data_IF_315720121650
#
_entry.id   IF_315720121650
#
_cell.length_a   1.000
_cell.length_b   1.000
_cell.length_c   1.000
_cell.angle_alpha   90.00
_cell.angle_beta   90.00
_cell.angle_gamma   90.00
#
_symmetry.space_group_name_H-M   'P 1'
#
loop_
_entity.id
_entity.type
_entity.pdbx_description
1 polymer ?
#
# COMPACT_ATOMS: atom_id res chain seq x y z
N UNK A 1 3.20 3.19 -2.39
CA UNK A 1 2.90 2.05 -2.92
C UNK A 1 2.97 2.52 -4.16
N UNK A 2 2.71 1.22 -4.85
CA UNK A 2 2.17 1.58 -6.60
C UNK A 2 0.81 0.59 -6.72
N UNK A 3 0.17 1.32 -7.96
CA UNK A 3 -1.14 0.41 -7.89
C UNK A 3 -0.80 -1.22 -8.47
N UNK A 4 0.50 -1.19 -9.41
CA UNK A 4 0.90 -2.38 -9.91
C UNK A 4 1.12 -3.72 -8.73
N UNK A 5 2.12 -2.99 -7.35
CA UNK A 5 2.16 -3.68 -6.43
C UNK A 5 1.01 -3.85 -5.80
N UNK A 6 -0.06 -3.22 -5.53
CA UNK A 6 -1.50 -3.63 -4.88
C UNK A 6 -1.86 -4.52 -6.14
N UNK A 7 -2.01 -4.52 -7.06
CA UNK A 7 -2.72 -5.48 -8.08
C UNK A 7 -2.04 -6.91 -7.63
N UNK A 8 -0.71 -6.95 -7.46
CA UNK A 8 -0.33 -8.16 -7.58
C UNK A 8 -0.72 -9.09 -5.37
N UNK A 9 -0.91 -7.90 -4.96
CA UNK A 9 -1.00 -8.75 -3.70
C UNK A 9 -3.06 -9.40 -3.80
N UNK A 10 -3.74 -9.07 -4.47
CA UNK A 10 -4.99 -9.32 -5.55
C UNK A 10 -4.80 -10.89 -5.60
N UNK A 11 -3.26 -11.30 -6.45
CA UNK A 11 -3.20 -13.06 -7.12
C UNK A 11 -3.17 -13.52 -5.22
N UNK A 12 -1.75 -12.82 -4.81
CA UNK A 12 -0.82 -13.73 -3.37
C UNK A 12 -1.94 -13.96 -2.20
N UNK A 13 -2.97 -12.86 -2.11
CA UNK A 13 -3.70 -12.92 -0.70
C UNK A 13 -4.59 -13.73 -0.55
N UNK A 14 -4.93 -14.31 -1.44
CA UNK A 14 -6.17 -15.25 -2.03
C UNK A 14 -6.49 -15.75 -0.48
N UNK A 15 -5.38 -16.19 0.06
CA UNK A 15 -5.28 -17.46 1.45
C UNK A 15 -5.22 -16.55 2.90
N UNK A 16 -4.80 -15.10 2.67
CA UNK A 16 -4.97 -14.58 4.11
C UNK A 16 -6.16 -14.52 4.36
N UNK A 17 -6.07 -14.94 5.64
CA UNK A 17 -7.73 -14.46 6.58
C UNK A 17 -7.89 -12.59 6.49
N UNK A 18 -6.73 -11.70 7.02
CA UNK A 18 -6.69 -10.67 7.04
C UNK A 18 -5.47 -10.16 6.65
N UNK A 19 -5.58 -8.84 6.04
CA UNK A 19 -4.62 -8.15 5.56
C UNK A 19 -4.96 -6.19 6.05
N UNK A 20 -3.32 -6.14 6.52
CA UNK A 20 -3.48 -4.66 7.30
C UNK A 20 -2.71 -4.05 6.62
N UNK A 21 -2.89 -2.55 6.40
CA UNK A 21 -1.91 -2.02 5.91
C UNK A 21 -1.78 -0.65 6.73
N UNK A 22 -0.80 0.34 6.70
CA UNK A 22 -0.11 1.49 7.38
C UNK A 22 0.04 1.88 6.59
N UNK A 23 0.06 3.35 6.02
CA UNK A 23 -0.04 4.07 5.49
C UNK A 23 0.73 5.34 6.06
N UNK A 24 2.25 5.67 5.66
CA UNK A 24 2.41 7.11 6.00
C UNK A 24 1.55 8.06 5.60
N UNK A 25 2.00 9.92 6.18
CA UNK A 25 1.04 10.38 5.78
C UNK A 25 0.38 11.01 4.29
N UNK A 26 -0.67 10.72 3.67
CA UNK A 26 -1.75 10.74 2.65
C UNK A 26 -1.40 12.45 2.01
N UNK A 27 -1.65 13.16 3.17
CA UNK A 27 -2.02 14.46 2.75
C UNK A 27 -1.03 15.60 2.68
N UNK A 28 0.91 15.41 2.93
CA UNK A 28 1.51 16.28 3.41
C UNK A 28 2.05 16.73 2.64
N UNK A 29 1.53 17.50 0.93
CA UNK A 29 2.01 17.61 -0.06
C UNK A 29 0.81 18.76 -0.25
N UNK A 30 0.63 20.52 -0.42
CA UNK A 30 -0.52 20.85 -1.52
C UNK A 30 -0.42 20.63 -2.74
N UNK A 31 0.80 19.74 -3.56
CA UNK A 31 0.35 19.26 -4.50
C UNK A 31 0.03 17.71 -4.44
N UNK A 32 -1.39 17.33 -4.64
CA UNK A 32 -2.19 15.82 -4.51
C UNK A 32 -1.70 15.56 -5.80
N UNK A 33 -1.57 16.16 -7.19
CA UNK A 33 -1.67 15.89 -8.43
C UNK A 33 0.25 15.10 -8.34
N UNK A 34 0.91 15.52 -7.70
CA UNK A 34 2.24 15.21 -7.96
C UNK A 34 2.66 13.59 -6.73
N UNK A 35 2.08 13.66 -5.98
CA UNK A 35 1.72 12.36 -5.00
C UNK A 35 0.89 11.29 -6.12
N UNK A 36 0.08 11.35 -6.57
CA UNK A 36 -1.16 10.61 -7.43
C UNK A 36 0.14 10.58 -8.45
N UNK A 37 0.99 11.16 -8.88
CA UNK A 37 1.61 11.44 -10.43
C UNK A 37 2.86 10.20 -9.56
N UNK A 38 3.05 10.32 -7.99
CA UNK A 38 4.16 9.35 -7.84
C UNK A 38 3.78 7.62 -7.79
N UNK A 39 2.27 7.57 -7.29
CA UNK A 39 1.70 6.59 -7.42
C UNK A 39 1.91 5.56 -8.86
N UNK A 40 1.57 6.86 -9.46
CA UNK A 40 1.38 6.06 -11.26
C UNK A 40 3.01 6.10 -12.02
N UNK A 41 3.57 7.62 -11.61
CA UNK A 41 5.14 7.68 -12.62
C UNK A 41 6.01 6.66 -12.04
N UNK A 42 6.39 6.14 -10.57
CA UNK A 42 7.17 5.48 -10.44
C UNK A 42 6.98 3.98 -11.26
N UNK A 43 5.97 3.88 -12.54
CA UNK A 43 5.85 2.93 -13.01
C UNK A 43 5.67 3.84 -14.66
N UNK A 44 5.35 4.98 -15.12
CA UNK A 44 5.25 5.75 -16.11
C UNK A 44 6.32 5.89 -17.43
N UNK A 45 6.72 4.58 -17.53
CA UNK A 45 7.41 3.93 -18.76
C UNK A 45 5.78 4.17 -19.86
N UNK A 46 5.68 4.75 -20.45
CA UNK A 46 4.57 5.19 -21.38
C UNK A 46 4.10 3.78 -21.82
N UNK A 47 3.99 3.03 -21.97
CA UNK A 47 3.97 1.60 -22.63
C UNK A 47 3.02 0.76 -22.69
N UNK A 48 1.39 1.31 -21.71
CA UNK A 48 0.78 0.73 -21.74
C UNK A 48 -0.59 1.01 -20.93
N UNK A 49 -1.30 1.85 -21.35
CA UNK A 49 -2.39 2.11 -20.78
C UNK A 49 -3.44 1.11 -20.75
N UNK A 50 -3.68 0.07 -21.28
CA UNK A 50 -4.40 -1.08 -21.07
C UNK A 50 -4.18 -2.03 -20.11
N UNK A 51 -2.47 -1.81 -20.12
CA UNK A 51 -2.75 -3.03 -18.52
C UNK A 51 -2.52 -1.80 -17.53
N UNK A 52 -2.43 -1.21 -17.67
CA UNK A 52 -2.42 -0.01 -15.99
C UNK A 52 -3.68 -0.29 -15.79
N UNK A 53 -4.94 -0.11 -16.53
CA UNK A 53 -6.02 -0.35 -16.54
C UNK A 53 -6.36 -1.65 -16.04
N UNK A 54 -5.88 -2.02 -16.57
CA UNK A 54 -5.96 -3.69 -15.31
C UNK A 54 -5.61 -4.05 -14.11
N UNK A 55 -4.33 -3.55 -14.57
CA UNK A 55 -4.17 -3.39 -12.84
C UNK A 55 -4.76 -2.66 -11.71
N UNK A 56 -5.21 -1.23 -12.09
CA UNK A 56 -6.02 -0.84 -11.43
C UNK A 56 -7.20 -1.22 -10.46
N UNK A 57 -8.25 -2.06 -11.81
CA UNK A 57 -9.05 -2.85 -11.60
C UNK A 57 -8.47 -4.28 -10.63
N UNK A 58 -7.39 -4.62 -10.30
CA UNK A 58 -6.95 -5.55 -10.08
C UNK A 58 -6.85 -4.98 -8.20
N UNK A 59 -6.13 -3.76 -8.68
CA UNK A 59 -5.81 -2.87 -7.17
C UNK A 59 -7.09 -2.19 -5.89
N UNK A 60 -7.74 -1.93 -7.03
CA UNK A 60 -9.40 -1.79 -5.97
C UNK A 60 -10.04 -3.14 -6.35
N UNK A 61 -9.92 -4.53 -6.83
CA UNK A 61 -10.69 -5.21 -6.28
C UNK A 61 -9.73 -6.04 -5.05
N UNK A 62 -8.79 -5.51 -4.94
CA UNK A 62 -8.16 -6.20 -3.68
C UNK A 62 -8.13 -4.95 -2.27
N UNK A 63 -8.60 -3.50 -2.78
CA UNK A 63 -8.57 -3.11 -1.75
C UNK A 63 -10.50 -3.11 -1.09
N UNK A 64 -10.93 -3.39 -2.15
CA UNK A 64 -12.62 -3.51 -2.11
C UNK A 64 -13.16 -4.52 -1.10
N UNK A 65 -11.69 -5.45 -0.81
CA UNK A 65 -12.24 -7.05 0.18
C UNK A 65 -12.53 -6.57 1.75
N UNK A 66 -13.42 -7.19 2.31
CA UNK A 66 -14.12 -6.75 3.29
C UNK A 66 -12.26 -7.33 4.73
N UNK A 67 -11.81 -8.38 3.97
CA UNK A 67 -10.10 -8.92 4.68
C UNK A 67 -9.04 -7.92 4.47
N UNK A 68 -9.29 -6.76 4.13
CA UNK A 68 -8.15 -5.57 3.69
C UNK A 68 -8.45 -4.53 4.19
N UNK A 69 -8.03 -4.07 5.30
CA UNK A 69 -8.32 -2.80 6.23
C UNK A 69 -7.04 -1.83 6.13
N UNK A 70 -7.30 -1.17 5.65
CA UNK A 70 -6.21 -0.08 5.51
C UNK A 70 -6.52 1.70 6.55
N UNK A 71 -5.29 1.64 6.94
CA UNK A 71 -5.10 3.20 7.74
C UNK A 71 -3.93 3.51 7.87
N UNK A 72 -3.92 5.80 8.22
CA UNK A 72 -3.02 5.99 7.74
C UNK A 72 -2.59 6.83 8.97
N UNK A 73 -1.57 7.38 9.41
CA UNK A 73 -0.91 8.16 10.06
C UNK A 73 -0.42 9.67 9.81
N UNK A 74 -1.67 10.38 10.15
CA UNK A 74 -1.36 11.42 9.76
C UNK A 74 -1.16 12.96 10.55
N UNK A 75 -0.74 12.65 11.79
CA UNK A 75 0.44 13.86 12.55
C UNK A 75 1.89 13.55 12.52
N UNK A 76 2.23 12.49 11.73
CA UNK A 76 3.63 12.04 12.12
C UNK A 76 4.03 11.30 10.74
N UNK A 77 5.33 11.42 10.10
CA UNK A 77 5.32 10.86 9.07
C UNK A 77 6.28 9.23 9.49
N UNK A 78 5.49 8.53 9.02
CA UNK A 78 5.77 6.95 9.31
C UNK A 78 6.61 6.78 7.95
N UNK A 79 7.86 6.29 7.81
CA UNK A 79 8.58 6.08 6.71
C UNK A 79 9.16 4.23 6.70
N UNK A 80 8.62 3.68 8.07
CA UNK A 80 9.25 2.53 8.43
C UNK A 80 8.84 1.42 7.04
N UNK A 81 9.56 0.53 6.44
CA UNK A 81 8.96 -0.46 5.67
C UNK A 81 9.26 -1.72 5.92
N UNK A 82 8.32 -2.04 6.68
CA UNK A 82 8.21 -3.50 7.50
C UNK A 82 6.85 -4.18 6.98
N UNK A 83 7.16 -5.55 6.74
CA UNK A 83 6.48 -6.79 6.29
C UNK A 83 6.06 -7.56 6.66
N UNK A 84 5.16 -7.76 7.46
CA UNK A 84 4.77 -8.84 8.64
C UNK A 84 3.71 -9.94 8.30
N UNK A 85 4.43 -11.31 7.97
CA UNK A 85 3.49 -12.44 7.71
C UNK A 85 3.18 -13.05 9.26
N UNK A 86 1.97 -13.59 9.72
CA UNK A 86 1.47 -14.85 10.62
C UNK A 86 0.92 -15.73 10.00
N UNK A 87 1.85 -16.70 10.32
CA UNK A 87 0.28 -17.79 9.81
C UNK A 87 0.17 -18.95 11.08
N UNK A 88 -0.39 -19.74 11.08
CA UNK A 88 -0.87 -20.50 12.09
C UNK A 88 -0.17 -21.24 12.54
N UNK A 89 1.24 -21.77 11.76
CA UNK A 89 2.09 -22.50 12.30
C UNK A 89 3.13 -21.22 12.48
N UNK A 90 3.66 -21.12 13.79
CA UNK A 90 4.40 -19.96 13.93
C UNK A 90 5.65 -20.90 13.34
N UNK A 91 6.30 -21.54 13.36
CA UNK A 91 7.71 -21.65 12.01
C UNK A 91 7.61 -21.30 10.89
N UNK A 92 6.63 -21.43 9.84
CA UNK A 92 6.00 -20.10 8.80
C UNK A 92 5.83 -18.37 9.24
N UNK A 93 5.65 -17.79 10.26
CA UNK A 93 5.95 -16.85 10.55
C UNK A 93 7.67 -15.54 10.10
N UNK A 94 7.15 -15.07 9.41
CA UNK A 94 8.48 -13.79 8.46
C UNK A 94 7.97 -12.81 8.29
N UNK A 95 8.95 -12.03 8.96
CA UNK A 95 9.29 -10.41 8.34
C UNK A 95 9.80 -9.75 7.77
N UNK A 96 10.10 -9.14 6.91
CA UNK A 96 10.96 -7.98 6.73
C UNK A 96 10.89 -6.89 7.10
N UNK A 97 12.50 -5.86 7.26
CA UNK A 97 12.29 -4.75 7.84
C UNK A 97 13.72 -4.38 6.73
N UNK A 98 13.25 -3.15 6.03
CA UNK A 98 14.71 -2.57 5.67
C UNK A 98 14.06 -1.37 4.92
N UNK A 99 14.83 -1.03 3.36
CA UNK A 99 14.53 0.40 3.18
C UNK A 99 13.53 0.26 1.55
N UNK A 100 12.78 -1.09 1.19
CA UNK A 100 12.18 -1.51 -0.25
C UNK A 100 10.67 -0.96 0.47
N UNK A 101 10.35 0.24 -0.26
CA UNK A 101 8.85 0.55 -0.54
C UNK A 101 7.89 -0.71 -0.81
N UNK A 102 6.96 -0.68 -0.81
CA UNK A 102 5.72 -1.31 -1.30
C UNK A 102 5.05 -0.60 -2.82
N UNK A 103 6.37 -0.93 -3.70
CA UNK A 103 6.48 -0.40 -5.15
C UNK A 103 7.14 -1.41 -6.30
N UNK A 104 6.81 -1.06 -7.40
CA UNK A 104 7.62 -2.11 -8.38
C UNK A 104 9.28 -1.72 -8.63
N UNK A 105 9.69 -0.61 -8.21
CA UNK A 105 10.89 -0.31 -7.63
C UNK A 105 11.63 -0.84 -6.68
N UNK A 106 10.74 -1.09 -5.48
CA UNK A 106 11.43 -1.30 -4.10
C UNK A 106 11.04 -2.70 -4.05
N UNK A 107 10.29 -3.62 -5.33
CA UNK A 107 10.47 -4.89 -4.67
C UNK A 107 11.12 -5.41 -5.53
N UNK A 108 11.88 -4.87 -6.42
CA UNK A 108 12.75 -5.52 -7.68
C UNK A 108 12.18 -6.17 -9.07
N UNK A 109 10.88 -5.40 -9.53
CA UNK A 109 9.82 -5.83 -10.20
C UNK A 109 10.34 -4.91 -11.98
N UNK A 110 11.26 -3.99 -11.79
CA UNK A 110 12.13 -2.90 -13.03
C UNK A 110 13.34 -3.78 -13.39
N UNK A 111 13.40 -3.28 -14.65
CA UNK A 111 15.00 -3.54 -15.17
C UNK A 111 15.82 -2.77 -14.38
N UNK A 112 15.62 -1.53 -14.14
CA UNK A 112 16.16 -0.24 -12.88
C UNK A 112 15.68 0.03 -11.84
N UNK A 113 15.62 -1.00 -10.87
CA UNK A 113 15.17 -1.06 -9.43
C UNK A 113 16.01 -0.57 -8.59
N UNK A 114 15.89 0.13 -7.95
CA UNK A 114 16.45 0.96 -6.74
C UNK A 114 17.59 -0.38 -6.12
N UNK A 115 18.71 -0.18 -5.33
CA UNK A 115 19.30 -0.37 -4.53
C UNK A 115 18.72 -0.31 -3.11
N UNK A 116 17.84 -1.73 -2.65
CA UNK A 116 17.36 -2.05 -1.77
C UNK A 116 18.26 -2.94 -0.42
N UNK A 117 18.15 -2.06 0.65
CA UNK A 117 18.83 -3.04 1.66
C UNK A 117 17.68 -3.75 2.71
N UNK A 118 17.57 -5.26 2.96
CA UNK A 118 16.48 -5.90 3.71
C UNK A 118 16.98 -6.54 4.63
N UNK A 119 16.83 -6.67 5.80
CA UNK A 119 16.60 -7.86 6.65
C UNK A 119 15.57 -8.76 6.55
N UNK A 120 15.48 -9.90 6.53
CA UNK A 120 14.50 -11.20 6.71
C UNK A 120 14.94 -11.93 7.90
N UNK A 121 13.58 -12.56 8.38
CA UNK A 121 13.62 -13.75 9.49
C UNK A 121 12.73 -14.36 9.38
N UNK A 122 12.67 -15.80 9.67
CA UNK A 122 11.70 -16.33 10.10
C UNK A 122 11.31 -17.41 10.86
N UNK A 123 10.10 -17.82 11.76
CA UNK A 123 9.67 -17.97 12.83
C UNK A 123 9.49 -17.66 13.71
N UNK A 124 9.07 -17.70 15.42
CA UNK A 124 8.67 -16.97 16.02
C UNK A 124 9.88 -16.19 17.57
N UNK A 125 11.04 -15.65 16.62
CA UNK A 125 11.95 -14.98 17.15
C UNK A 125 11.61 -13.94 18.00
N UNK A 126 12.25 -13.22 18.68
CA UNK A 126 12.25 -12.02 19.73
C UNK A 126 12.24 -10.76 18.84
N UNK A 127 12.12 -10.97 17.52
CA UNK A 127 12.41 -9.36 16.18
C UNK A 127 11.35 -9.63 16.03
N UNK A 128 10.78 -10.33 15.21
CA UNK A 128 9.20 -11.26 15.45
C UNK A 128 8.10 -10.37 16.29
N UNK A 129 8.41 -10.61 17.79
CA UNK A 129 7.42 -10.24 18.74
C UNK A 129 7.29 -9.65 18.60
N UNK A 130 8.52 -8.69 18.97
CA UNK A 130 8.93 -7.13 19.13
C UNK A 130 8.03 -6.40 17.79
N UNK A 131 8.26 -6.65 16.28
CA UNK A 131 7.75 -6.04 15.66
C UNK A 131 6.31 -6.09 15.69
N UNK A 132 5.44 -7.25 15.84
CA UNK A 132 4.51 -7.28 15.66
C UNK A 132 3.91 -6.49 16.86
N UNK A 133 4.26 -6.41 18.10
CA UNK A 133 4.27 -5.54 19.17
C UNK A 133 3.55 -4.09 18.50
N UNK A 134 5.11 -3.95 18.05
CA UNK A 134 4.95 -2.68 17.43
C UNK A 134 4.07 -2.16 16.41
N UNK A 135 3.87 -2.74 15.86
CA UNK A 135 2.88 -2.93 14.42
C UNK A 135 0.89 -2.47 15.08
N UNK A 136 1.15 -3.37 16.12
CA UNK A 136 -0.64 -3.43 17.11
C UNK A 136 -0.56 -2.34 17.76
N UNK A 137 0.36 -1.52 18.14
CA UNK A 137 0.23 -0.43 18.96
C UNK A 137 0.16 0.83 18.02
N UNK A 138 1.09 0.79 16.71
CA UNK A 138 0.70 1.94 15.49
C UNK A 138 -1.16 1.63 15.17
N UNK A 139 -1.18 0.30 14.74
CA UNK A 139 -2.46 0.19 14.71
C UNK A 139 -3.67 0.45 15.51
N UNK A 140 -3.68 0.55 16.75
CA UNK A 140 -4.60 0.63 17.60
C UNK A 140 -4.29 1.86 18.28
N UNK A 141 -3.16 2.70 18.18
CA UNK A 141 -3.29 4.03 18.86
C UNK A 141 -3.06 5.19 18.26
N UNK A 142 -2.40 4.86 17.08
CA UNK A 142 -2.10 5.82 16.37
C UNK A 142 -2.61 5.93 15.13
N UNK A 143 -2.60 4.81 13.86
CA UNK A 143 -2.97 4.88 13.06
C UNK A 143 -4.91 5.20 13.03
N UNK A 144 -5.40 5.87 11.92
CA UNK A 144 -6.56 6.04 12.09
C UNK A 144 -7.54 6.00 10.60
N UNK A 145 -8.53 5.29 10.56
CA UNK A 145 -9.36 4.57 9.36
C UNK A 145 -9.89 5.78 8.72
N UNK A 146 -9.64 7.02 9.19
CA UNK A 146 -10.07 8.42 8.12
C UNK A 146 -9.14 8.94 8.19
N UNK A 147 -9.16 10.03 7.12
CA UNK A 147 -8.34 11.33 6.83
C UNK A 147 -9.46 12.25 7.13
N UNK A 148 -8.48 13.20 8.10
CA UNK A 148 -9.27 14.74 8.00
C UNK A 148 -8.59 15.87 6.83
N UNK A 149 -9.92 16.09 6.47
CA UNK A 149 -9.02 17.09 4.82
C UNK A 149 -8.91 18.38 5.40
N UNK A 150 -8.56 19.45 4.71
CA UNK A 150 -8.68 20.41 5.16
C UNK A 150 -9.39 21.29 5.25
N UNK A 151 -10.28 21.33 4.63
CA UNK A 151 -11.97 21.49 5.41
C UNK A 151 -12.83 21.23 6.30
N UNK A 152 -12.13 20.54 6.51
CA UNK A 152 -12.26 19.31 7.84
C UNK A 152 -13.53 18.19 8.21
N UNK A 153 -13.96 17.74 6.66
CA UNK A 153 -14.55 16.49 6.23
C UNK A 153 -13.65 15.65 6.65
N UNK A 154 -14.07 14.46 7.18
CA UNK A 154 -13.40 13.20 7.41
C UNK A 154 -13.90 11.92 6.49
N UNK A 155 -12.51 11.61 5.19
CA UNK A 155 -12.81 10.46 4.51
C UNK A 155 -12.08 9.17 5.17
N UNK A 156 -12.86 7.81 4.93
CA UNK A 156 -12.39 6.69 5.04
C UNK A 156 -11.05 6.58 3.90
N UNK A 157 -10.26 6.33 4.65
CA UNK A 157 -8.67 6.04 4.18
C UNK A 157 -8.86 5.43 3.03
N UNK A 158 -9.22 4.14 2.85
CA UNK A 158 -9.50 2.96 2.03
C UNK A 158 -10.28 3.57 0.70
N UNK A 159 -11.60 4.19 1.29
CA UNK A 159 -12.22 4.68 0.13
C UNK A 159 -11.59 5.54 -0.90
N UNK A 160 -11.08 6.77 0.26
CA UNK A 160 -10.43 7.68 -0.64
C UNK A 160 -9.40 7.14 -1.75
N UNK A 161 -8.39 6.11 -1.05
CA UNK A 161 -7.82 5.25 -2.04
C UNK A 161 -8.40 4.80 -3.38
N UNK A 162 -9.19 4.06 -3.12
CA UNK A 162 -9.99 3.70 -4.41
C UNK A 162 -10.41 4.54 -5.57
N UNK A 163 -11.17 5.71 -4.64
CA UNK A 163 -11.46 6.92 -5.53
C UNK A 163 -10.81 7.52 -6.74
N UNK A 164 -9.65 7.42 -5.81
CA UNK A 164 -7.97 8.26 -6.40
C UNK A 164 -7.89 7.35 -7.55
N UNK A 165 -7.54 5.57 -7.21
CA UNK A 165 -7.27 4.87 -8.47
C UNK A 165 -8.39 5.01 -9.60
N UNK A 166 -9.57 5.06 -9.04
CA UNK A 166 -10.63 5.21 -10.15
C UNK A 166 -10.75 6.34 -11.21
N UNK A 167 -10.34 7.33 -10.54
CA UNK A 167 -10.22 8.81 -11.09
C UNK A 167 -9.31 9.08 -11.96
N UNK A 168 -8.21 8.25 -11.74
CA UNK A 168 -6.71 8.24 -12.33
C UNK A 168 -7.30 7.48 -13.91
N UNK A 169 -8.02 6.28 -13.45
CA UNK A 169 -8.16 5.33 -14.70
C UNK A 169 -9.12 5.44 -15.33
N UNK A 170 -9.96 6.52 -15.06
CA UNK A 170 -11.11 6.55 -15.75
C UNK A 170 -11.09 6.86 -17.33
N UNK A 171 -11.73 5.22 -17.97
CA UNK A 171 -12.05 5.06 -19.05
C UNK A 171 -12.99 5.97 -20.17
N UNK A 172 -12.22 7.33 -20.15
CA UNK A 172 -13.01 8.15 -21.12
C UNK A 172 -13.66 7.36 -22.30
N UNK A 173 -15.16 7.45 -22.24
CA UNK A 173 -15.95 7.30 -23.52
C UNK A 173 -15.58 8.35 -24.92
N UNK A 174 -16.02 7.66 -25.99
CA UNK A 174 -15.93 8.82 -26.82
C UNK A 174 -17.34 9.97 -27.22
N UNK A 175 -17.95 10.11 -26.16
CA UNK A 175 -18.95 10.40 -25.35
C UNK A 175 -18.49 11.71 -24.48
N UNK A 176 -17.61 11.55 -23.54
CA UNK A 176 -16.66 12.53 -22.75
C UNK A 176 -15.71 13.10 -23.18
N UNK A 177 -15.41 13.20 -24.87
CA UNK A 177 -14.44 13.77 -25.42
C UNK A 177 -15.77 14.98 -26.34
#
# INVERSE_FOLDING_TARGET
FSVNALALLNEDTNQAESFRMILGNLLQDESQENKIIDLLNGDAGISNTLSLGLSAKKAVAFLQQEKVLVKNIQRNFCHAKTYIYKDKDPRKNFHIIGSSNLTDAGLGLKETSNIELNTASTGNDADFKELKKWFKHQWENIAQDKIEMPDKTKIDVKQHIIELINNLFKEYTPHDL
#
